data_IF_388036899233
#
_entry.id   IF_388036899233
#
_cell.length_a   1.000
_cell.length_b   1.000
_cell.length_c   1.000
_cell.angle_alpha   90.00
_cell.angle_beta   90.00
_cell.angle_gamma   90.00
#
_symmetry.space_group_name_H-M   'P 1'
#
loop_
_entity.id
_entity.type
_entity.pdbx_description
1 polymer ?
#
# COMPACT_ATOMS: atom_id res chain seq x y z
N UNK A 1 12.24 -14.63 5.80
CA UNK A 1 11.41 -14.00 4.98
C UNK A 1 12.13 -12.33 4.99
N UNK A 2 12.90 -11.87 4.08
CA UNK A 2 13.35 -10.72 3.74
C UNK A 2 12.38 -9.72 4.19
N UNK A 3 12.14 -8.36 5.15
CA UNK A 3 10.70 -7.67 5.35
C UNK A 3 11.03 -6.62 4.28
N UNK A 4 9.79 -6.43 3.76
CA UNK A 4 9.68 -5.24 2.80
C UNK A 4 10.79 -4.11 3.12
N UNK A 5 11.57 -3.23 2.09
CA UNK A 5 12.02 -2.29 2.29
C UNK A 5 12.28 -1.10 0.98
N UNK A 6 12.97 -0.59 0.94
CA UNK A 6 12.56 1.03 0.07
C UNK A 6 13.79 0.74 -0.98
N UNK A 7 14.52 -0.34 -1.14
CA UNK A 7 15.62 -0.55 -1.74
C UNK A 7 15.35 0.15 -2.94
N UNK A 8 14.23 -0.15 -3.93
CA UNK A 8 14.15 -0.18 -4.87
C UNK A 8 13.60 1.54 -5.35
N UNK A 9 13.02 2.01 -4.43
CA UNK A 9 12.52 3.39 -4.40
C UNK A 9 13.75 4.21 -4.24
N UNK A 10 15.03 4.15 -3.27
CA UNK A 10 15.62 5.03 -2.81
C UNK A 10 16.66 5.20 -4.29
N UNK A 11 16.59 4.41 -5.12
CA UNK A 11 17.37 4.34 -6.50
C UNK A 11 16.87 5.65 -7.45
N UNK A 12 15.69 6.30 -7.47
CA UNK A 12 14.75 7.28 -8.05
C UNK A 12 15.29 8.03 -7.35
N UNK A 13 15.36 9.63 -7.75
CA UNK A 13 15.02 11.04 -7.33
C UNK A 13 13.65 11.83 -7.58
N UNK A 14 13.28 11.92 -6.65
CA UNK A 14 11.65 11.80 -6.86
C UNK A 14 10.67 10.94 -6.22
N UNK A 15 9.32 11.62 -6.22
CA UNK A 15 8.00 10.52 -5.40
C UNK A 15 8.19 9.54 -6.31
N UNK A 16 7.96 8.29 -5.93
CA UNK A 16 8.10 7.29 -5.96
C UNK A 16 6.56 6.43 -5.93
N UNK A 17 5.50 6.19 -6.43
CA UNK A 17 4.20 5.44 -6.17
C UNK A 17 4.17 3.95 -6.66
N UNK A 18 4.01 3.31 -5.78
CA UNK A 18 3.51 1.97 -6.28
C UNK A 18 1.86 1.67 -6.21
N UNK A 19 2.26 0.99 -7.44
CA UNK A 19 0.72 0.79 -8.44
C UNK A 19 0.20 -0.62 -8.04
N UNK A 20 -1.35 -0.99 -8.15
CA UNK A 20 -1.57 -2.48 -8.04
C UNK A 20 -3.19 -2.40 -8.47
N UNK A 21 -3.23 -3.92 -8.91
CA UNK A 21 -5.02 -3.78 -9.35
C UNK A 21 -5.63 -5.18 -8.82
N UNK A 22 -7.25 -5.04 -8.52
CA UNK A 22 -8.36 -5.54 -7.78
C UNK A 22 -9.31 -6.30 -8.62
N UNK A 23 -9.40 -7.06 -9.12
CA UNK A 23 -10.59 -7.52 -10.00
C UNK A 23 -10.04 -8.94 -10.55
N UNK A 24 -11.13 -9.47 -10.46
CA UNK A 24 -11.65 -10.89 -11.10
C UNK A 24 -11.62 -10.92 -12.92
N UNK A 25 -10.27 -11.76 -13.36
CA UNK A 25 -10.03 -11.82 -14.64
C UNK A 25 -11.47 -11.94 -16.09
N UNK A 26 -11.36 -12.48 -17.13
CA UNK A 26 -11.99 -12.00 -18.17
C UNK A 26 -13.84 -12.29 -18.20
N UNK A 27 -14.30 -12.72 -17.13
CA UNK A 27 -15.68 -13.23 -17.25
C UNK A 27 -16.30 -12.24 -15.87
N UNK A 28 -16.49 -11.35 -15.83
CA UNK A 28 -17.28 -10.10 -15.50
C UNK A 28 -17.50 -10.05 -13.87
N UNK A 29 -16.20 -8.73 -13.71
CA UNK A 29 -16.18 -8.02 -12.52
C UNK A 29 -15.52 -6.85 -12.70
N UNK A 30 -16.04 -5.37 -11.86
CA UNK A 30 -14.89 -4.31 -12.23
C UNK A 30 -13.71 -4.25 -11.59
N UNK A 31 -12.45 -4.16 -12.71
CA UNK A 31 -11.39 -3.88 -12.18
C UNK A 31 -10.98 -2.91 -11.93
N UNK A 32 -9.94 -3.06 -10.15
CA UNK A 32 -10.37 -1.65 -9.36
C UNK A 32 -8.25 -1.23 -9.25
N UNK A 33 -7.78 -0.41 -10.11
CA UNK A 33 -6.68 -0.15 -9.69
C UNK A 33 -6.12 1.32 -8.99
N UNK A 34 -5.25 1.07 -8.26
CA UNK A 34 -4.97 2.11 -6.92
C UNK A 34 -3.30 2.40 -7.14
N UNK A 35 -3.25 3.62 -6.47
CA UNK A 35 -1.77 3.98 -6.56
C UNK A 35 -1.40 5.13 -5.54
N UNK A 36 -0.24 4.00 -4.48
CA UNK A 36 0.32 4.75 -2.91
C UNK A 36 1.57 5.22 -3.06
N UNK A 37 1.59 6.39 -2.22
CA UNK A 37 3.06 6.85 -2.60
C UNK A 37 3.32 6.64 -0.86
N UNK A 38 4.06 6.06 -0.16
CA UNK A 38 4.55 5.32 1.39
C UNK A 38 5.62 5.95 1.79
N UNK A 39 5.23 7.55 2.53
CA UNK A 39 6.38 8.12 3.22
C UNK A 39 6.93 7.52 4.59
N UNK A 40 7.89 7.10 4.22
CA UNK A 40 8.40 6.32 5.93
C UNK A 40 8.44 6.43 7.48
N UNK A 41 8.46 7.99 7.15
CA UNK A 41 8.32 8.83 8.57
C UNK A 41 7.22 8.91 8.78
N UNK A 42 6.00 8.84 7.93
CA UNK A 42 4.15 8.66 8.60
C UNK A 42 4.19 7.46 9.02
N UNK A 43 4.09 6.59 8.61
CA UNK A 43 4.34 4.55 9.36
C UNK A 43 5.23 4.34 9.91
N UNK A 44 4.23 4.07 11.03
CA UNK A 44 5.25 3.39 11.87
C UNK A 44 5.67 2.04 11.59
N UNK A 45 6.34 1.75 12.08
CA UNK A 45 7.22 0.29 11.60
C UNK A 45 6.53 -0.95 11.85
N UNK A 46 5.28 -0.92 12.95
CA UNK A 46 4.40 -1.80 12.96
C UNK A 46 3.55 -1.95 11.85
N UNK A 47 3.37 -1.33 11.09
CA UNK A 47 2.73 -0.80 9.92
C UNK A 47 3.35 -1.95 8.76
N UNK A 48 4.48 -1.85 8.26
CA UNK A 48 5.62 -2.71 7.55
C UNK A 48 5.47 -3.96 7.57
N UNK A 49 5.68 -4.50 9.25
CA UNK A 49 5.37 -5.74 8.95
C UNK A 49 4.65 -6.46 9.00
N UNK A 50 3.11 -5.56 9.22
CA UNK A 50 1.73 -6.41 8.66
C UNK A 50 1.46 -6.03 7.59
N UNK A 51 2.14 -5.59 6.53
CA UNK A 51 1.57 -5.49 5.13
C UNK A 51 1.78 -6.29 4.05
N UNK A 52 2.98 -7.32 4.16
CA UNK A 52 3.49 -8.05 3.46
C UNK A 52 1.88 -9.54 2.65
N UNK A 53 1.10 -9.69 3.97
CA UNK A 53 0.37 -10.31 3.38
C UNK A 53 -1.27 -9.89 3.79
N UNK A 54 -1.58 -9.73 3.13
CA UNK A 54 -2.76 -8.76 3.18
C UNK A 54 -3.89 -9.59 2.58
N UNK A 55 -3.49 -10.90 2.12
CA UNK A 55 -4.46 -11.95 2.14
C UNK A 55 -4.67 -12.55 3.80
N UNK A 56 -4.23 -12.42 4.62
CA UNK A 56 -4.00 -12.94 5.85
C UNK A 56 -4.74 -11.23 7.13
N UNK A 57 -4.70 -10.59 6.53
CA UNK A 57 -5.57 -9.28 7.33
C UNK A 57 -7.23 -9.65 7.70
N UNK A 58 -7.68 -9.91 8.56
CA UNK A 58 -9.24 -9.24 8.46
C UNK A 58 -10.01 -8.94 7.93
N UNK A 59 -10.86 -8.66 8.23
CA UNK A 59 -12.00 -7.33 7.44
C UNK A 59 -11.38 -6.49 8.34
N UNK A 60 -11.48 -6.63 9.57
CA UNK A 60 -11.57 -5.49 10.48
C UNK A 60 -10.27 -4.54 10.50
N UNK A 61 -8.78 -5.62 10.04
CA UNK A 61 -7.67 -5.12 10.31
C UNK A 61 -7.45 -4.06 9.06
N UNK A 62 -8.25 -4.39 7.99
CA UNK A 62 -8.07 -3.97 6.63
C UNK A 62 -8.80 -2.85 6.63
N UNK A 63 -9.81 -2.79 7.33
CA UNK A 63 -10.77 -1.50 7.66
C UNK A 63 -10.11 -0.39 8.49
N UNK A 64 -9.24 -0.98 9.58
CA UNK A 64 -7.67 0.21 10.07
C UNK A 64 -6.83 0.57 9.17
N UNK A 65 -6.31 -0.36 8.64
CA UNK A 65 -5.38 0.14 7.83
C UNK A 65 -5.66 1.24 6.53
N UNK A 66 -6.99 0.93 6.22
CA UNK A 66 -7.40 1.95 5.33
C UNK A 66 -7.74 3.11 5.87
N UNK A 67 -8.15 3.32 6.90
CA UNK A 67 -8.03 4.49 7.55
C UNK A 67 -6.73 5.18 8.04
N UNK A 68 -6.11 4.20 8.10
CA UNK A 68 -4.59 5.23 8.37
C UNK A 68 -4.18 5.68 6.97
N UNK A 69 -4.07 4.61 5.81
CA UNK A 69 -3.65 5.11 4.72
C UNK A 69 -4.21 6.47 3.79
N UNK A 70 -5.82 6.81 4.74
CA UNK A 70 -6.55 7.51 4.13
C UNK A 70 -6.33 8.72 4.69
N UNK A 71 -5.90 9.32 6.18
CA UNK A 71 -5.77 9.68 6.88
C UNK A 71 -4.44 10.68 6.86
N UNK A 72 -3.34 9.80 5.95
CA UNK A 72 -1.99 10.51 5.95
C UNK A 72 -2.48 11.47 4.62
N UNK A 73 -1.41 12.53 4.73
CA UNK A 73 -1.65 13.89 3.39
C UNK A 73 -1.28 13.04 2.34
N UNK A 74 -2.16 13.54 1.59
CA UNK A 74 -2.02 12.93 0.37
C UNK A 74 -1.12 14.63 -0.53
N UNK A 75 -0.26 13.17 -1.63
CA UNK A 75 1.02 14.73 -2.14
C UNK A 75 -0.10 15.48 -3.07
N UNK A 76 0.06 16.78 -2.94
CA UNK A 76 -0.79 17.94 -3.36
C UNK A 76 0.21 17.55 -4.65
N UNK A 77 -0.35 17.20 -6.25
CA UNK A 77 -0.01 17.42 -7.34
C UNK A 77 0.44 18.85 -7.87
#
# INVERSE_FOLDING_TARGET
MTRPNFDFENLYAGTVSGVDEAGCGPWAGPVVAAAAIINQLLFPQSFFEKINDSKKLSRKQRESFMAIALTSPQPSF
#
